data_IF_783535114947
#
_entry.id   IF_783535114947
#
_cell.length_a   1.000
_cell.length_b   1.000
_cell.length_c   1.000
_cell.angle_alpha   90.00
_cell.angle_beta   90.00
_cell.angle_gamma   90.00
#
_symmetry.space_group_name_H-M   'P 1'
#
loop_
_entity.id
_entity.type
_entity.pdbx_description
1 polymer ?
#
# COMPACT_ATOMS: atom_id res chain seq x y z
N UNK A 1 -16.42 -8.25 -12.28
CA UNK A 1 -16.50 -7.85 -11.25
C UNK A 1 -15.55 -7.40 -10.43
N UNK A 2 -15.40 -6.12 -9.98
CA UNK A 2 -15.01 -4.82 -9.34
C UNK A 2 -14.94 -5.64 -8.05
N UNK A 3 -14.08 -5.84 -7.11
CA UNK A 3 -14.28 -5.77 -5.23
C UNK A 3 -14.60 -4.38 -4.99
N UNK A 4 -15.01 -4.15 -3.79
CA UNK A 4 -14.68 -2.80 -3.21
C UNK A 4 -14.79 -3.61 -1.66
N UNK A 5 -13.54 -2.80 -1.34
CA UNK A 5 -12.45 -3.25 0.04
C UNK A 5 -12.53 -2.12 0.51
N UNK A 6 -13.45 -1.97 1.74
CA UNK A 6 -12.96 -0.68 2.85
C UNK A 6 -12.12 -1.12 3.90
N UNK A 7 -11.51 -0.35 4.28
CA UNK A 7 -10.93 -0.58 5.67
C UNK A 7 -11.64 0.77 6.56
N UNK A 8 -12.06 0.27 7.75
CA UNK A 8 -12.55 1.00 8.90
C UNK A 8 -11.46 1.16 9.84
N UNK A 9 -11.45 2.81 10.74
CA UNK A 9 -10.63 2.72 11.90
C UNK A 9 -11.32 1.97 12.87
N UNK A 10 -10.51 1.40 13.76
CA UNK A 10 -10.54 0.20 14.63
C UNK A 10 -10.78 -1.34 14.04
N UNK A 11 -10.94 -1.13 12.79
CA UNK A 11 -10.91 -2.82 12.40
C UNK A 11 -9.23 -3.71 12.43
N UNK A 12 -9.37 -4.65 13.16
CA UNK A 12 -8.16 -5.64 13.07
C UNK A 12 -6.91 -5.29 12.09
N UNK A 13 -7.81 -5.11 11.07
CA UNK A 13 -6.59 -5.53 9.53
C UNK A 13 -5.77 -4.05 9.17
N UNK A 14 -6.29 -3.09 10.28
CA UNK A 14 -5.63 -1.19 10.09
C UNK A 14 -5.35 -0.70 11.48
N UNK A 15 -3.90 -0.91 11.28
CA UNK A 15 -2.97 -0.72 12.72
C UNK A 15 -3.45 0.44 13.19
N UNK A 16 -3.51 1.67 12.12
CA UNK A 16 -3.33 3.00 12.22
C UNK A 16 -3.35 3.63 11.02
N UNK A 17 -4.19 5.00 11.29
CA UNK A 17 -4.35 5.46 9.91
C UNK A 17 -4.10 7.04 10.09
N UNK A 18 -2.94 7.59 9.49
CA UNK A 18 -3.28 9.47 9.31
C UNK A 18 -3.50 9.69 8.02
N UNK A 19 -4.69 10.31 7.83
CA UNK A 19 -4.92 11.41 6.65
C UNK A 19 -4.71 13.22 6.46
N UNK A 20 -4.00 13.23 5.86
CA UNK A 20 -3.49 14.97 5.75
C UNK A 20 -4.06 15.55 5.22
N UNK A 21 -5.11 14.99 4.32
CA UNK A 21 -5.16 15.63 2.56
C UNK A 21 -6.02 14.19 2.11
N UNK A 22 -6.93 14.85 1.49
CA UNK A 22 -7.76 13.85 0.84
C UNK A 22 -6.85 13.35 -0.33
N UNK A 23 -7.11 11.81 -0.23
CA UNK A 23 -5.69 11.73 -1.86
C UNK A 23 -6.86 10.29 -2.55
N UNK A 24 -6.76 10.80 -3.83
CA UNK A 24 -6.67 9.51 -5.00
C UNK A 24 -5.73 9.03 -5.28
N UNK A 25 -5.22 7.67 -5.85
CA UNK A 25 -4.53 7.02 -6.83
C UNK A 25 -4.98 5.79 -7.37
N UNK A 26 -4.29 5.42 -8.64
CA UNK A 26 -4.67 4.44 -8.89
C UNK A 26 -3.29 3.27 -9.43
N UNK A 27 -3.46 2.05 -8.80
CA UNK A 27 -2.13 1.24 -9.39
C UNK A 27 -2.57 -0.05 -9.72
N UNK A 28 -1.60 -1.11 -11.05
CA UNK A 28 -2.12 -1.71 -10.79
C UNK A 28 -1.86 -3.35 -10.40
N UNK A 29 -2.72 -3.74 -10.06
CA UNK A 29 -3.13 -4.81 -8.54
C UNK A 29 -2.12 -6.03 -8.90
N UNK A 30 -1.77 -5.91 -10.22
CA UNK A 30 -0.76 -6.85 -10.66
C UNK A 30 0.68 -6.70 -9.69
N UNK A 31 1.28 -5.42 -10.31
CA UNK A 31 2.41 -5.57 -9.44
C UNK A 31 2.39 -5.59 -8.05
N UNK A 32 0.80 -4.88 -7.24
CA UNK A 32 0.89 -4.45 -5.92
C UNK A 32 0.74 -6.20 -5.16
N UNK A 33 0.09 -6.95 -6.21
CA UNK A 33 -0.26 -8.32 -5.87
C UNK A 33 1.41 -9.47 -5.19
N UNK A 34 2.17 -8.85 -6.47
CA UNK A 34 3.83 -9.90 -6.64
C UNK A 34 4.42 -8.85 -5.46
N UNK A 35 4.46 -7.59 -5.50
CA UNK A 35 5.44 -6.97 -3.99
C UNK A 35 4.70 -7.71 -2.96
N UNK A 36 3.62 -7.35 -2.75
CA UNK A 36 2.64 -8.01 -1.32
C UNK A 36 3.43 -10.08 -1.04
N UNK A 37 3.31 -10.52 -2.44
CA UNK A 37 3.66 -11.66 -2.03
C UNK A 37 4.99 -12.29 -1.89
N UNK A 38 5.71 -11.43 -2.79
CA UNK A 38 7.15 -11.05 -2.21
C UNK A 38 7.67 -11.04 -0.89
N UNK A 39 7.13 -10.31 -0.18
CA UNK A 39 7.43 -9.63 1.05
C UNK A 39 6.46 -10.03 2.41
N UNK A 40 5.73 -10.81 1.79
CA UNK A 40 4.49 -11.82 2.98
C UNK A 40 4.93 -12.91 3.72
N UNK A 41 6.44 -13.37 3.33
CA UNK A 41 7.18 -14.49 3.62
C UNK A 41 7.81 -14.48 4.96
N UNK A 42 7.86 -12.84 4.87
CA UNK A 42 9.00 -12.22 6.13
C UNK A 42 8.79 -11.16 6.90
N UNK A 43 7.43 -10.81 6.54
CA UNK A 43 6.58 -9.44 6.81
C UNK A 43 5.21 -9.53 7.14
N UNK A 44 4.65 -9.40 8.50
CA UNK A 44 3.35 -9.55 8.97
C UNK A 44 2.58 -7.82 8.44
N UNK A 45 3.31 -6.97 9.03
CA UNK A 45 3.19 -5.69 8.10
C UNK A 45 3.91 -4.66 7.63
N UNK A 46 2.88 -4.13 7.03
CA UNK A 46 3.15 -2.95 5.69
C UNK A 46 2.78 -1.81 6.18
N UNK A 47 3.34 -0.59 6.08
CA UNK A 47 2.98 0.66 5.86
C UNK A 47 2.91 1.32 4.39
N UNK A 48 1.77 1.90 4.70
CA UNK A 48 1.10 2.16 3.24
C UNK A 48 1.25 4.10 2.89
N UNK A 49 2.39 4.73 2.50
CA UNK A 49 2.04 5.74 2.16
C UNK A 49 1.57 6.39 0.31
N UNK A 50 0.71 7.19 0.28
CA UNK A 50 0.36 7.67 -0.84
C UNK A 50 -0.43 9.12 -1.14
N UNK A 51 0.20 9.48 -2.38
CA UNK A 51 -0.85 11.40 -2.34
C UNK A 51 -1.38 10.98 -3.89
N UNK A 52 -2.06 11.95 -4.46
CA UNK A 52 -2.37 12.39 -5.42
C UNK A 52 -1.36 12.43 -6.32
N UNK A 53 -1.36 11.29 -7.76
CA UNK A 53 -0.61 11.59 -9.04
C UNK A 53 1.23 11.14 -8.28
N UNK A 54 0.96 10.68 -7.01
CA UNK A 54 2.54 10.62 -6.66
C UNK A 54 3.01 8.65 -6.34
N UNK A 55 4.17 8.37 -6.24
CA UNK A 55 4.13 7.10 -6.10
C UNK A 55 3.76 6.20 -4.96
N UNK A 56 3.24 5.58 -4.75
CA UNK A 56 2.83 4.57 -3.61
C UNK A 56 4.11 4.26 -2.73
N UNK A 57 4.40 4.52 -1.71
CA UNK A 57 5.47 3.71 -0.48
C UNK A 57 4.77 2.96 -0.27
N UNK A 58 5.46 1.39 -0.16
CA UNK A 58 4.96 0.42 0.45
C UNK A 58 6.32 0.05 1.43
N UNK A 59 6.24 -0.03 2.63
CA UNK A 59 7.47 -0.15 3.55
C UNK A 59 7.17 -1.81 4.67
N UNK A 60 7.68 -2.92 4.28
CA UNK A 60 7.99 -3.88 5.03
C UNK A 60 8.86 -3.95 5.52
N UNK A 61 8.43 -4.08 6.98
CA UNK A 61 9.37 -4.33 8.31
C UNK A 61 9.50 -5.77 8.78
N UNK A 62 11.15 -6.14 8.04
CA UNK A 62 11.52 -6.62 8.54
C UNK A 62 12.16 -7.34 9.99
N UNK A 63 12.32 -8.73 10.30
CA UNK A 63 13.38 -9.34 10.86
C UNK A 63 14.57 -8.26 11.32
N UNK A 64 15.25 -8.16 12.37
CA UNK A 64 16.32 -7.73 12.87
C UNK A 64 15.94 -6.24 12.52
N UNK A 65 15.22 -5.17 12.89
CA UNK A 65 15.14 -3.87 12.26
C UNK A 65 15.19 -3.43 10.47
N UNK A 66 15.35 -4.61 9.82
CA UNK A 66 15.29 -4.43 8.18
C UNK A 66 14.14 -3.85 7.73
N UNK A 67 14.31 -3.00 6.49
CA UNK A 67 13.36 -2.38 6.05
C UNK A 67 13.30 -2.64 4.43
N UNK A 68 12.33 -3.32 3.85
CA UNK A 68 12.43 -3.40 2.25
C UNK A 68 11.29 -2.22 1.91
N UNK A 69 11.45 -1.46 1.07
CA UNK A 69 10.57 -0.13 0.43
C UNK A 69 10.30 -0.37 -0.83
N UNK A 70 9.41 -0.65 -1.48
CA UNK A 70 8.88 -0.45 -2.44
C UNK A 70 8.33 1.30 -2.91
N UNK A 71 8.77 1.48 -4.44
CA UNK A 71 8.09 2.81 -4.98
C UNK A 71 7.38 2.01 -5.98
N UNK A 72 5.72 2.73 -6.33
CA UNK A 72 5.07 2.10 -7.23
C UNK A 72 4.73 3.56 -8.10
N UNK A 73 4.89 3.73 -9.05
CA UNK A 73 4.31 4.79 -9.69
C UNK A 73 2.94 4.62 -10.04
N UNK A 74 1.96 5.78 -9.87
CA UNK A 74 0.54 5.45 -10.06
C UNK A 74 0.31 5.20 -11.81
N UNK A 75 -0.86 4.91 -12.19
CA UNK A 75 -1.27 4.68 -13.50
C UNK A 75 -2.12 6.36 -13.29
N UNK A 76 -1.32 6.95 -14.74
CA UNK A 76 -2.29 8.16 -15.03
C UNK A 76 -2.91 7.66 -16.11
N UNK A 77 -4.12 7.40 -15.79
CA UNK A 77 -5.14 7.20 -16.78
C UNK A 77 -5.67 8.96 -17.81
N UNK A 78 -5.01 8.60 -19.00
CA UNK A 78 -5.01 9.99 -19.55
C UNK A 78 -6.64 9.60 -20.29
N UNK A 79 -7.15 10.64 -20.26
CA UNK A 79 -8.55 10.61 -20.51
C UNK A 79 -8.18 11.22 -22.27
#
# INVERSE_FOLDING_TARGET
>A
MGANIELKKGSDALLSLEVKEPSRATYPLSYLSDIVKAASATSDVVALEFSTDMPVRLDFKQPYDGSLIYYLAPRIEVE
#
